data_IF_348734464760
#
_entry.id   IF_348734464760
#
_cell.length_a   1.000
_cell.length_b   1.000
_cell.length_c   1.000
_cell.angle_alpha   90.00
_cell.angle_beta   90.00
_cell.angle_gamma   90.00
#
_symmetry.space_group_name_H-M   'P 1'
#
loop_
_entity.id
_entity.type
_entity.pdbx_description
1 polymer ?
2 polymer ?
3 water ?
#
# COMPACT_ATOMS: atom_id res chain seq x y z
N UNK A 10 14.81 -16.43 3.00
CA UNK A 10 16.21 -16.02 3.13
C UNK A 10 16.52 -14.58 2.72
N UNK A 11 15.50 -13.83 2.33
CA UNK A 11 15.66 -12.47 1.82
C UNK A 11 15.34 -11.50 2.97
N UNK A 12 16.19 -10.48 3.15
CA UNK A 12 15.91 -9.44 4.15
C UNK A 12 16.01 -8.02 3.59
N UNK A 13 15.01 -7.19 3.92
CA UNK A 13 14.90 -5.80 3.48
C UNK A 13 15.53 -4.84 4.47
N UNK A 14 16.36 -3.93 3.95
CA UNK A 14 16.87 -2.78 4.70
C UNK A 14 15.71 -1.81 5.03
N UNK A 15 15.94 -0.81 5.89
CA UNK A 15 14.87 0.14 6.22
C UNK A 15 14.46 0.93 5.01
N UNK A 16 15.45 1.45 4.28
CA UNK A 16 15.22 2.23 3.08
C UNK A 16 14.43 1.41 2.05
N UNK A 17 14.74 0.11 1.95
CA UNK A 17 14.01 -0.70 0.99
C UNK A 17 12.58 -0.96 1.44
N UNK A 18 12.36 -1.18 2.72
CA UNK A 18 10.98 -1.25 3.18
C UNK A 18 10.27 0.04 2.86
N UNK A 19 10.91 1.17 3.13
CA UNK A 19 10.29 2.46 2.80
C UNK A 19 9.99 2.57 1.31
N UNK A 20 10.94 2.16 0.47
CA UNK A 20 10.74 2.23 -0.98
C UNK A 20 9.49 1.50 -1.46
N UNK A 21 9.30 0.25 -1.02
CA UNK A 21 8.13 -0.50 -1.47
C UNK A 21 6.87 0.13 -0.94
N UNK A 22 6.93 0.56 0.31
CA UNK A 22 5.81 1.18 0.95
C UNK A 22 5.43 2.38 0.11
N UNK A 23 6.42 3.18 -0.23
CA UNK A 23 6.09 4.40 -0.91
C UNK A 23 5.61 4.05 -2.32
N UNK A 24 6.22 3.04 -2.97
CA UNK A 24 5.64 2.65 -4.25
C UNK A 24 4.22 2.10 -4.11
N UNK A 25 3.94 1.32 -3.08
CA UNK A 25 2.58 0.84 -2.94
C UNK A 25 1.62 1.98 -2.70
N UNK A 26 2.01 2.92 -1.86
CA UNK A 26 1.18 4.08 -1.57
C UNK A 26 0.99 4.93 -2.80
N UNK A 27 2.02 5.09 -3.60
CA UNK A 27 1.85 5.92 -4.77
C UNK A 27 0.94 5.28 -5.79
N UNK A 28 1.09 3.97 -6.01
CA UNK A 28 0.18 3.31 -6.93
C UNK A 28 -1.26 3.35 -6.44
N UNK A 29 -1.48 3.25 -5.13
CA UNK A 29 -2.84 3.34 -4.60
C UNK A 29 -3.44 4.73 -4.84
N UNK A 30 -2.63 5.80 -4.73
CA UNK A 30 -3.12 7.13 -5.05
C UNK A 30 -3.48 7.29 -6.51
N UNK A 31 -2.82 6.55 -7.39
CA UNK A 31 -3.12 6.59 -8.81
C UNK A 31 -4.36 5.79 -9.16
N UNK A 32 -5.07 5.24 -8.19
CA UNK A 32 -6.20 4.40 -8.53
C UNK A 32 -5.79 3.03 -9.01
N UNK A 33 -4.50 2.71 -8.99
CA UNK A 33 -3.97 1.40 -9.38
C UNK A 33 -3.84 0.48 -8.16
N UNK A 34 -5.00 -0.04 -7.69
CA UNK A 34 -5.02 -0.93 -6.52
C UNK A 34 -4.35 -2.31 -6.70
N UNK A 35 -4.40 -2.94 -7.89
CA UNK A 35 -3.71 -4.24 -8.03
C UNK A 35 -2.20 -4.09 -7.87
N UNK A 36 -1.64 -3.09 -8.54
CA UNK A 36 -0.21 -2.79 -8.42
C UNK A 36 0.14 -2.47 -6.98
N UNK A 37 -0.75 -1.74 -6.31
CA UNK A 37 -0.52 -1.41 -4.92
C UNK A 37 -0.45 -2.69 -4.11
N UNK A 38 -1.41 -3.60 -4.36
CA UNK A 38 -1.49 -4.85 -3.60
C UNK A 38 -0.29 -5.74 -3.83
N UNK A 39 0.19 -5.81 -5.07
CA UNK A 39 1.35 -6.62 -5.39
C UNK A 39 2.58 -6.15 -4.63
N UNK A 40 2.80 -4.84 -4.63
CA UNK A 40 3.96 -4.29 -3.94
C UNK A 40 3.84 -4.51 -2.43
N UNK A 41 2.65 -4.24 -1.88
CA UNK A 41 2.47 -4.35 -0.44
C UNK A 41 2.45 -5.81 0.01
N UNK A 42 1.96 -6.73 -0.82
CA UNK A 42 2.08 -8.15 -0.52
C UNK A 42 3.53 -8.57 -0.43
N UNK A 43 4.38 -8.05 -1.32
CA UNK A 43 5.77 -8.46 -1.22
C UNK A 43 6.38 -7.96 0.09
N UNK A 44 6.10 -6.69 0.41
CA UNK A 44 6.59 -6.12 1.66
C UNK A 44 6.10 -6.94 2.86
N UNK A 45 4.82 -7.25 2.89
CA UNK A 45 4.23 -7.94 4.02
C UNK A 45 4.53 -9.43 4.00
N UNK A 46 5.00 -9.95 2.88
CA UNK A 46 5.54 -11.30 2.92
C UNK A 46 6.85 -11.31 3.68
N UNK A 47 7.68 -10.29 3.45
CA UNK A 47 8.98 -10.27 4.13
C UNK A 47 9.02 -9.59 5.49
N UNK A 48 8.16 -8.59 5.71
CA UNK A 48 8.09 -7.86 6.98
C UNK A 48 6.62 -7.81 7.36
N UNK A 49 6.11 -8.89 7.92
CA UNK A 49 4.67 -8.97 8.20
C UNK A 49 4.20 -7.94 9.22
N UNK A 50 5.11 -7.42 10.03
CA UNK A 50 4.73 -6.49 11.06
C UNK A 50 4.82 -5.02 10.64
N UNK A 51 5.07 -4.72 9.36
CA UNK A 51 5.13 -3.32 8.90
C UNK A 51 3.73 -2.72 8.93
N UNK A 52 3.42 -1.97 10.01
CA UNK A 52 2.05 -1.54 10.24
C UNK A 52 1.57 -0.57 9.16
N UNK A 53 2.39 0.42 8.82
CA UNK A 53 1.96 1.36 7.79
C UNK A 53 1.67 0.57 6.53
N UNK A 54 2.52 -0.42 6.27
CA UNK A 54 2.28 -1.29 5.14
C UNK A 54 1.01 -2.12 5.29
N UNK A 55 0.73 -2.61 6.51
CA UNK A 55 -0.51 -3.35 6.70
C UNK A 55 -1.72 -2.49 6.39
N UNK A 56 -1.71 -1.24 6.86
CA UNK A 56 -2.79 -0.29 6.57
C UNK A 56 -2.91 0.00 5.08
N UNK A 57 -1.80 0.39 4.47
CA UNK A 57 -1.88 0.74 3.06
C UNK A 57 -2.40 -0.44 2.27
N UNK A 58 -1.85 -1.64 2.52
CA UNK A 58 -2.30 -2.82 1.81
C UNK A 58 -3.76 -3.11 2.10
N UNK A 59 -4.19 -2.90 3.34
CA UNK A 59 -5.57 -3.15 3.70
C UNK A 59 -6.52 -2.31 2.84
N UNK A 60 -6.23 -1.02 2.71
CA UNK A 60 -7.05 -0.16 1.85
C UNK A 60 -6.96 -0.54 0.38
N UNK A 61 -5.76 -0.95 -0.07
CA UNK A 61 -5.60 -1.40 -1.45
C UNK A 61 -6.41 -2.65 -1.75
N UNK A 62 -6.45 -3.59 -0.80
CA UNK A 62 -7.30 -4.76 -0.95
C UNK A 62 -8.77 -4.38 -0.98
N UNK A 63 -9.15 -3.39 -0.16
CA UNK A 63 -10.54 -2.94 -0.19
C UNK A 63 -10.91 -2.28 -1.51
N UNK A 64 -9.92 -1.79 -2.26
CA UNK A 64 -10.25 -1.14 -3.52
C UNK A 64 -10.12 -2.11 -4.67
N UNK A 65 -9.26 -3.12 -4.52
CA UNK A 65 -9.19 -4.18 -5.51
C UNK A 65 -10.24 -5.27 -5.24
N UNK A 66 -11.19 -5.04 -4.32
CA UNK A 66 -12.29 -5.98 -4.03
C UNK A 66 -11.77 -7.36 -3.62
N UNK A 67 -11.15 -7.38 -2.47
CA UNK A 67 -10.64 -8.60 -1.84
C UNK A 67 -11.16 -8.53 -0.40
N UNK A 68 -12.48 -8.70 -0.28
CA UNK A 68 -13.11 -8.47 1.00
C UNK A 68 -12.70 -9.47 2.08
N UNK A 69 -12.62 -10.77 1.77
CA UNK A 69 -12.22 -11.71 2.81
C UNK A 69 -10.79 -11.46 3.31
N UNK A 70 -9.86 -11.21 2.38
CA UNK A 70 -8.52 -10.80 2.76
C UNK A 70 -8.53 -9.49 3.53
N UNK A 71 -9.36 -8.54 3.08
CA UNK A 71 -9.42 -7.23 3.71
C UNK A 71 -9.92 -7.37 5.14
N UNK A 72 -10.83 -8.28 5.36
CA UNK A 72 -11.42 -8.55 6.64
C UNK A 72 -10.37 -9.07 7.59
N UNK A 73 -9.64 -10.08 7.12
CA UNK A 73 -8.65 -10.71 7.99
C UNK A 73 -7.58 -9.69 8.34
N UNK A 74 -7.20 -8.86 7.37
CA UNK A 74 -6.27 -7.78 7.67
C UNK A 74 -6.81 -6.74 8.66
N UNK A 75 -8.09 -6.36 8.52
CA UNK A 75 -8.66 -5.40 9.45
C UNK A 75 -8.75 -5.94 10.88
N UNK A 76 -9.21 -7.18 11.05
CA UNK A 76 -9.21 -7.73 12.40
C UNK A 76 -7.80 -7.90 12.91
N UNK A 77 -6.86 -8.19 12.02
CA UNK A 77 -5.48 -8.25 12.43
C UNK A 77 -5.02 -6.92 12.97
N UNK A 78 -5.33 -5.85 12.25
CA UNK A 78 -4.89 -4.55 12.75
C UNK A 78 -5.60 -4.19 14.03
N UNK A 79 -6.90 -4.47 14.12
CA UNK A 79 -7.62 -4.12 15.32
C UNK A 79 -7.01 -4.80 16.53
N UNK A 80 -6.68 -6.08 16.38
CA UNK A 80 -6.08 -6.83 17.48
C UNK A 80 -4.66 -6.37 17.76
N UNK A 81 -3.98 -5.82 16.75
CA UNK A 81 -2.61 -5.36 16.91
C UNK A 81 -2.45 -3.84 16.96
N UNK A 82 -3.32 -3.08 16.30
CA UNK A 82 -3.26 -1.63 16.40
C UNK A 82 -4.58 -1.15 17.00
N UNK A 83 -4.57 -0.69 18.19
CA UNK A 83 -5.81 -0.58 18.95
C UNK A 83 -6.34 0.82 18.97
N UNK A 84 -7.59 0.98 19.38
CA UNK A 84 -8.25 2.29 19.45
C UNK A 84 -8.23 3.08 18.14
N UNK A 85 -7.95 2.41 17.02
CA UNK A 85 -7.77 3.09 15.75
C UNK A 85 -9.07 3.04 14.94
N UNK A 86 -9.68 4.21 14.75
CA UNK A 86 -10.96 4.28 14.06
C UNK A 86 -10.87 3.69 12.65
N UNK A 87 -9.78 4.00 11.94
CA UNK A 87 -9.69 3.57 10.56
C UNK A 87 -9.79 2.07 10.41
N UNK A 88 -9.35 1.33 11.42
CA UNK A 88 -9.47 -0.12 11.35
C UNK A 88 -10.94 -0.50 11.24
N UNK A 89 -11.77 0.24 11.94
CA UNK A 89 -13.16 -0.13 11.91
C UNK A 89 -13.81 0.30 10.61
N UNK A 90 -13.40 1.41 10.02
CA UNK A 90 -13.92 1.73 8.70
C UNK A 90 -13.51 0.68 7.67
N UNK A 91 -12.27 0.20 7.74
CA UNK A 91 -11.84 -0.87 6.85
C UNK A 91 -12.62 -2.15 7.07
N UNK A 92 -12.87 -2.50 8.33
CA UNK A 92 -13.64 -3.70 8.59
C UNK A 92 -15.04 -3.53 8.02
N UNK A 93 -15.62 -2.34 8.15
CA UNK A 93 -16.96 -2.10 7.64
C UNK A 93 -17.01 -2.26 6.14
N UNK A 94 -16.02 -1.73 5.45
CA UNK A 94 -16.05 -1.81 4.00
C UNK A 94 -15.82 -3.26 3.55
N UNK A 95 -14.87 -3.96 4.19
CA UNK A 95 -14.61 -5.36 3.88
C UNK A 95 -15.83 -6.21 4.15
N UNK A 96 -16.57 -5.89 5.22
CA UNK A 96 -17.72 -6.68 5.62
C UNK A 96 -18.84 -6.46 4.64
N UNK A 97 -18.95 -5.23 4.14
CA UNK A 97 -19.95 -4.92 3.14
C UNK A 97 -19.59 -5.52 1.78
N UNK A 98 -18.29 -5.69 1.50
CA UNK A 98 -17.88 -6.42 0.30
C UNK A 98 -18.22 -7.90 0.39
N UNK A 99 -18.15 -8.47 1.58
CA UNK A 99 -18.50 -9.87 1.75
C UNK A 99 -20.01 -10.13 1.86
N UNK A 100 -20.85 -9.10 1.79
CA UNK A 100 -22.29 -9.29 1.89
C UNK A 100 -22.84 -9.29 3.29
N UNK A 101 -22.00 -9.21 4.31
CA UNK A 101 -22.38 -9.15 5.72
C UNK A 101 -22.64 -7.69 6.07
N UNK A 102 -23.78 -7.19 5.59
CA UNK A 102 -24.09 -5.77 5.72
C UNK A 102 -24.21 -5.38 7.20
N UNK A 103 -24.80 -6.25 8.02
CA UNK A 103 -24.98 -5.92 9.42
C UNK A 103 -23.65 -5.85 10.18
N UNK A 104 -22.74 -6.75 9.82
CA UNK A 104 -21.38 -6.78 10.36
C UNK A 104 -20.68 -5.48 10.00
N UNK A 105 -21.00 -4.99 8.81
CA UNK A 105 -20.49 -3.70 8.40
C UNK A 105 -21.16 -2.55 9.14
N UNK A 106 -22.41 -2.72 9.64
CA UNK A 106 -22.96 -1.58 10.38
C UNK A 106 -22.38 -1.51 11.76
N UNK A 107 -22.14 -2.68 12.38
CA UNK A 107 -21.46 -2.67 13.66
C UNK A 107 -20.05 -2.13 13.52
N UNK A 108 -19.34 -2.53 12.46
CA UNK A 108 -18.00 -1.99 12.25
C UNK A 108 -18.04 -0.49 11.99
N UNK A 109 -19.01 -0.02 11.20
CA UNK A 109 -19.08 1.42 10.92
C UNK A 109 -19.45 2.22 12.15
N UNK A 110 -20.29 1.67 13.00
CA UNK A 110 -20.59 2.38 14.23
C UNK A 110 -19.36 2.45 15.13
N UNK A 111 -18.55 1.38 15.19
CA UNK A 111 -17.31 1.48 15.95
C UNK A 111 -16.40 2.56 15.37
N UNK A 112 -16.36 2.65 14.04
CA UNK A 112 -15.60 3.70 13.37
C UNK A 112 -16.04 5.08 13.78
N UNK A 113 -17.34 5.30 13.87
CA UNK A 113 -17.83 6.63 14.23
C UNK A 113 -17.45 7.01 15.65
N UNK A 114 -17.44 6.05 16.55
CA UNK A 114 -17.15 6.30 17.95
C UNK A 114 -15.69 6.69 18.20
N UNK A 115 -14.78 6.31 17.34
CA UNK A 115 -13.40 6.56 17.66
C UNK A 115 -12.90 7.71 16.84
N UNK A 116 -13.54 7.95 15.71
CA UNK A 116 -13.39 9.22 14.98
C UNK A 116 -13.80 10.29 15.95
N UNK A 117 -14.61 9.89 16.95
CA UNK A 117 -15.07 10.76 18.03
C UNK A 117 -14.03 10.94 19.16
N UNK A 118 -12.77 10.58 18.88
CA UNK A 118 -11.68 10.70 19.84
C UNK A 118 -11.27 12.17 20.02
N UNK A 119 -11.95 13.07 19.31
CA UNK A 119 -11.77 14.51 19.40
C UNK A 119 -12.68 15.06 20.51
N UNK B 20 -23.14 2.88 4.75
CA UNK B 20 -23.13 2.23 3.45
C UNK B 20 -22.19 2.97 2.49
N UNK B 21 -22.66 4.07 1.90
CA UNK B 21 -21.91 4.72 0.85
C UNK B 21 -20.73 5.51 1.44
N UNK B 22 -19.77 5.88 0.60
CA UNK B 22 -18.73 6.79 1.07
C UNK B 22 -19.22 8.23 1.18
N UNK B 23 -18.45 8.97 1.98
CA UNK B 23 -18.62 10.33 2.48
C UNK B 23 -17.27 10.99 2.30
N UNK B 24 -17.26 12.27 1.94
CA UNK B 24 -15.96 12.91 1.81
C UNK B 24 -15.20 12.69 3.10
N UNK B 25 -15.89 12.71 4.23
CA UNK B 25 -15.23 12.42 5.49
C UNK B 25 -14.71 10.99 5.50
N UNK B 26 -15.48 10.05 4.93
CA UNK B 26 -15.07 8.64 4.84
C UNK B 26 -13.83 8.45 4.03
N UNK B 27 -13.75 9.11 2.90
CA UNK B 27 -12.58 8.93 2.09
C UNK B 27 -11.39 9.69 2.69
N UNK B 28 -11.62 10.77 3.44
CA UNK B 28 -10.47 11.47 4.02
C UNK B 28 -9.92 10.61 5.11
N UNK B 29 -10.81 9.97 5.86
CA UNK B 29 -10.32 9.03 6.86
C UNK B 29 -9.63 7.85 6.20
N UNK B 30 -10.12 7.38 5.06
CA UNK B 30 -9.40 6.34 4.32
C UNK B 30 -8.02 6.77 3.87
N UNK B 31 -7.93 7.91 3.18
CA UNK B 31 -6.62 8.41 2.76
C UNK B 31 -5.70 8.50 3.96
N UNK B 32 -6.11 9.26 5.00
CA UNK B 32 -5.25 9.46 6.14
C UNK B 32 -4.86 8.13 6.74
N UNK B 33 -5.76 7.17 6.69
CA UNK B 33 -5.39 5.86 7.20
C UNK B 33 -4.35 5.17 6.35
N UNK B 34 -4.54 5.19 5.03
CA UNK B 34 -3.59 4.51 4.17
C UNK B 34 -2.30 5.28 4.00
N UNK B 35 -2.35 6.61 4.14
CA UNK B 35 -1.19 7.40 3.85
C UNK B 35 -0.09 7.07 4.83
N UNK B 36 1.10 6.67 4.35
CA UNK B 36 2.25 6.49 5.24
C UNK B 36 2.86 7.78 5.75
N UNK B 37 2.57 8.93 5.15
CA UNK B 37 3.10 10.18 5.67
C UNK B 37 4.51 10.33 5.09
N UNK B 38 5.37 11.08 5.77
CA UNK B 38 6.75 11.15 5.30
C UNK B 38 7.31 9.75 5.41
N UNK B 39 7.96 9.30 4.34
CA UNK B 39 8.59 7.99 4.27
C UNK B 39 9.86 8.20 3.46
N UNK B 40 10.54 7.11 3.13
CA UNK B 40 11.81 7.21 2.39
C UNK B 40 12.69 8.32 2.93
N UNK B 41 13.39 8.02 4.01
CA UNK B 41 14.13 9.05 4.72
C UNK B 41 15.50 9.30 4.14
N UNK B 42 15.60 10.18 3.16
CA UNK B 42 16.93 10.41 2.64
C UNK B 42 17.09 11.83 2.16
N UNK B 43 18.36 12.19 1.90
CA UNK B 43 18.78 13.53 1.48
C UNK B 43 18.76 13.80 -0.02
N UNK B 44 18.70 12.78 -0.89
CA UNK B 44 18.70 13.01 -2.33
C UNK B 44 17.72 12.02 -2.96
N UNK B 45 16.44 12.41 -3.00
CA UNK B 45 15.40 11.44 -3.31
C UNK B 45 15.49 10.92 -4.74
N UNK B 46 16.15 11.64 -5.66
CA UNK B 46 16.24 11.17 -7.04
C UNK B 46 17.26 10.06 -7.21
N UNK B 47 18.50 10.30 -6.81
CA UNK B 47 19.48 9.24 -6.90
C UNK B 47 19.12 8.08 -5.99
N UNK B 48 18.61 8.36 -4.78
CA UNK B 48 18.31 7.29 -3.84
C UNK B 48 17.16 6.44 -4.34
N UNK B 49 16.22 7.06 -5.03
CA UNK B 49 15.10 6.30 -5.57
C UNK B 49 15.57 5.37 -6.68
N UNK B 50 16.28 5.92 -7.67
CA UNK B 50 16.73 5.06 -8.78
C UNK B 50 17.63 3.94 -8.29
N UNK B 51 18.42 4.22 -7.25
CA UNK B 51 19.30 3.20 -6.71
C UNK B 51 18.52 2.09 -6.01
N UNK B 52 17.58 2.46 -5.15
CA UNK B 52 16.79 1.41 -4.50
C UNK B 52 15.94 0.68 -5.49
N UNK B 53 15.37 1.38 -6.46
CA UNK B 53 14.58 0.69 -7.45
C UNK B 53 15.42 -0.35 -8.16
N UNK B 54 16.60 0.03 -8.68
CA UNK B 54 17.39 -0.95 -9.40
C UNK B 54 17.88 -2.08 -8.48
N UNK B 55 18.26 -1.75 -7.26
CA UNK B 55 18.74 -2.79 -6.35
C UNK B 55 17.63 -3.75 -6.00
N UNK B 56 16.47 -3.21 -5.74
CA UNK B 56 15.36 -4.01 -5.29
C UNK B 56 14.83 -4.86 -6.44
N UNK B 57 14.79 -4.31 -7.65
CA UNK B 57 14.25 -5.09 -8.77
C UNK B 57 15.14 -6.27 -9.10
N UNK B 58 16.47 -6.09 -8.98
CA UNK B 58 17.33 -7.25 -9.25
C UNK B 58 17.35 -8.22 -8.06
N UNK B 59 17.15 -7.73 -6.84
CA UNK B 59 17.04 -8.58 -5.66
C UNK B 59 15.82 -9.48 -5.64
N UNK B 60 14.62 -8.93 -5.86
CA UNK B 60 13.42 -9.75 -5.77
C UNK B 60 13.22 -10.82 -6.83
N UNK B 61 13.85 -10.74 -8.00
CA UNK B 61 13.64 -11.81 -8.97
C UNK B 61 14.15 -13.14 -8.46
N UNK B 62 15.21 -13.11 -7.65
CA UNK B 62 15.83 -14.29 -7.08
C UNK B 62 14.93 -15.01 -6.08
N UNK B 63 13.81 -14.41 -5.67
CA UNK B 63 12.85 -15.12 -4.83
C UNK B 63 12.11 -16.23 -5.60
N UNK B 64 11.80 -17.31 -4.87
CA UNK B 64 10.96 -18.41 -5.33
C UNK B 64 9.49 -18.17 -5.01
N UNK B 65 9.22 -17.20 -4.15
CA UNK B 65 7.85 -16.84 -3.76
C UNK B 65 7.13 -16.13 -4.89
N UNK B 66 5.89 -16.58 -5.15
CA UNK B 66 5.09 -15.99 -6.21
C UNK B 66 4.79 -14.53 -5.92
N UNK B 67 4.59 -14.22 -4.65
CA UNK B 67 4.26 -12.89 -4.18
C UNK B 67 5.41 -11.93 -4.39
N UNK B 68 6.64 -12.36 -4.09
CA UNK B 68 7.82 -11.54 -4.37
C UNK B 68 8.07 -11.41 -5.88
N UNK B 69 7.87 -12.49 -6.64
CA UNK B 69 8.18 -12.44 -8.05
C UNK B 69 7.32 -11.40 -8.75
N UNK B 70 6.07 -11.25 -8.31
CA UNK B 70 5.20 -10.26 -8.97
C UNK B 70 5.70 -8.84 -8.75
N UNK B 71 6.15 -8.56 -7.54
CA UNK B 71 6.67 -7.23 -7.26
C UNK B 71 7.89 -6.94 -8.11
N UNK B 72 8.77 -7.94 -8.26
CA UNK B 72 9.96 -7.74 -9.06
C UNK B 72 9.58 -7.41 -10.49
N UNK B 73 8.55 -8.05 -11.01
CA UNK B 73 8.17 -7.73 -12.37
C UNK B 73 7.69 -6.27 -12.50
N UNK B 74 6.84 -5.80 -11.57
CA UNK B 74 6.34 -4.44 -11.70
C UNK B 74 7.46 -3.42 -11.56
N UNK B 75 8.43 -3.70 -10.69
CA UNK B 75 9.57 -2.81 -10.58
C UNK B 75 10.36 -2.73 -11.88
N UNK B 76 10.55 -3.87 -12.53
CA UNK B 76 11.24 -3.85 -13.81
C UNK B 76 10.48 -2.96 -14.79
N UNK B 77 9.17 -3.02 -14.68
CA UNK B 77 8.37 -2.13 -15.50
C UNK B 77 8.61 -0.69 -15.30
N UNK B 78 8.58 -0.24 -14.04
CA UNK B 78 8.77 1.20 -13.92
C UNK B 78 10.19 1.52 -14.34
N UNK B 79 11.12 0.59 -14.13
CA UNK B 79 12.51 0.79 -14.56
C UNK B 79 12.58 0.99 -16.08
N UNK B 80 11.67 0.39 -16.82
CA UNK B 80 11.82 0.59 -18.25
C UNK B 80 10.93 1.70 -18.74
N UNK B 81 9.84 1.94 -18.07
CA UNK B 81 9.10 3.14 -18.37
C UNK B 81 9.95 4.38 -18.05
N UNK B 82 10.78 4.33 -17.00
CA UNK B 82 11.67 5.47 -16.78
C UNK B 82 12.69 5.57 -17.88
N UNK B 83 13.17 4.44 -18.43
CA UNK B 83 14.11 4.60 -19.54
C UNK B 83 13.43 5.27 -20.73
N UNK B 84 12.17 4.96 -20.95
CA UNK B 84 11.43 5.59 -22.03
C UNK B 84 11.14 7.06 -21.77
N UNK B 85 10.85 7.41 -20.53
CA UNK B 85 10.54 8.81 -20.29
C UNK B 85 11.80 9.62 -20.34
N UNK B 86 12.92 9.00 -20.00
CA UNK B 86 14.19 9.70 -20.15
C UNK B 86 14.41 10.03 -21.62
N UNK B 87 13.98 9.14 -22.51
CA UNK B 87 14.11 9.44 -23.94
C UNK B 87 13.20 10.59 -24.34
N UNK B 88 12.01 10.62 -23.79
CA UNK B 88 11.08 11.70 -24.10
C UNK B 88 11.56 13.03 -23.57
N UNK B 89 12.09 13.01 -22.35
CA UNK B 89 12.57 14.22 -21.73
C UNK B 89 13.70 14.84 -22.54
N UNK B 90 14.58 14.00 -23.09
CA UNK B 90 15.65 14.52 -23.93
C UNK B 90 15.11 15.22 -25.16
N UNK B 91 14.05 14.67 -25.73
CA UNK B 91 13.42 15.31 -26.89
C UNK B 91 12.80 16.64 -26.54
N UNK B 92 12.29 16.82 -25.33
CA UNK B 92 11.73 18.14 -25.07
C UNK B 92 12.77 19.18 -24.69
N UNK B 93 14.05 18.83 -24.57
CA UNK B 93 15.05 19.83 -24.21
C UNK B 93 15.30 20.69 -25.43
N UNK B 94 15.68 20.04 -26.53
CA UNK B 94 15.97 20.73 -27.78
C UNK B 94 14.65 21.21 -28.41
N UNK B 95 14.29 22.46 -28.10
CA UNK B 95 13.19 23.23 -28.71
C UNK B 95 11.82 22.51 -28.67
#
# INVERSE_FOLDING_TARGET
MGHHHHHHGNITLTKRQQEFLLLNGWLQLQCGHAERACILLDALLTLNPEHLAGRRCRLVALLNNNQGERAEKEAQWLISHDPLQAGNWLCLSRAQQLNGDLDKARHAYQHYLELKDHNESP
GAMGALPPDGHPVEPHLERLYPTAQSKRSLWDFASPGYTFHGLHRAQDYRRELDTLQSLLTTSQSSELQAAAALLKCQQDDDRLLQIILNLLHKV
#
